data_IF_664793817610
#
_entry.id   IF_664793817610
#
_cell.length_a   1.000
_cell.length_b   1.000
_cell.length_c   1.000
_cell.angle_alpha   90.00
_cell.angle_beta   90.00
_cell.angle_gamma   90.00
#
_symmetry.space_group_name_H-M   'P 1'
#
loop_
_entity.id
_entity.type
_entity.pdbx_description
1 polymer ?
#
# COMPACT_ATOMS: atom_id res chain seq x y z
N UNK A 1 -10.26 -15.41 6.59
CA UNK A 1 -9.47 -14.26 6.07
C UNK A 1 -10.51 -13.25 5.31
N UNK A 2 -10.25 -11.96 5.17
CA UNK A 2 -10.97 -10.67 4.73
C UNK A 2 -10.23 -9.96 3.99
N UNK A 3 -10.63 -8.88 3.41
CA UNK A 3 -9.95 -7.72 2.71
C UNK A 3 -9.94 -6.37 3.35
N UNK A 4 -8.92 -5.99 3.52
CA UNK A 4 -8.77 -4.81 4.18
C UNK A 4 -9.98 -3.45 3.79
N UNK A 5 -9.53 -3.47 2.57
CA UNK A 5 -10.59 -2.62 2.30
C UNK A 5 -12.28 -2.54 2.47
N UNK A 6 -12.63 -3.54 2.74
CA UNK A 6 -13.79 -3.96 3.73
C UNK A 6 -13.75 -3.71 4.94
N UNK A 7 -12.82 -3.90 5.93
CA UNK A 7 -12.75 -3.50 7.61
C UNK A 7 -12.53 -1.78 7.52
N UNK A 8 -11.80 -1.40 6.51
CA UNK A 8 -11.85 0.18 6.23
C UNK A 8 -13.16 1.14 5.59
N UNK A 9 -13.88 -0.14 5.33
CA UNK A 9 -15.18 0.60 4.66
C UNK A 9 -16.09 0.82 5.96
N UNK A 10 -15.88 -0.34 7.08
CA UNK A 10 -17.18 -0.70 8.11
C UNK A 10 -16.40 0.77 8.96
N UNK A 11 -15.29 0.64 9.28
CA UNK A 11 -14.62 1.90 10.29
C UNK A 11 -14.62 3.17 9.91
N UNK A 12 -14.66 3.91 8.69
CA UNK A 12 -14.63 4.90 8.38
C UNK A 12 -15.39 5.74 7.73
N UNK A 13 -16.73 4.42 7.53
CA UNK A 13 -17.65 4.86 6.65
C UNK A 13 -17.24 5.23 4.86
N UNK A 14 -16.11 5.37 4.38
CA UNK A 14 -15.83 5.60 3.48
C UNK A 14 -16.12 4.56 2.49
N UNK A 15 -17.30 4.64 1.49
CA UNK A 15 -17.63 3.98 -0.10
C UNK A 15 -15.83 3.83 -1.19
N UNK A 16 -15.36 5.03 -0.95
CA UNK A 16 -14.34 4.78 -1.91
C UNK A 16 -13.38 3.98 -1.39
N UNK A 17 -13.02 2.80 -1.41
CA UNK A 17 -12.24 1.93 -1.33
C UNK A 17 -11.61 1.44 -2.55
N UNK A 18 -10.49 1.48 -2.95
CA UNK A 18 -9.82 0.92 -3.96
C UNK A 18 -8.94 -0.41 -3.76
N UNK A 19 -8.98 -1.48 -4.51
CA UNK A 19 -7.87 -2.37 -4.84
C UNK A 19 -7.07 -1.96 -6.00
N UNK A 20 -5.78 -1.93 -5.98
CA UNK A 20 -4.79 -1.90 -7.66
C UNK A 20 -4.20 -2.72 -7.13
N UNK A 21 -3.96 -3.65 -8.58
CA UNK A 21 -3.21 -4.39 -8.82
C UNK A 21 -2.62 -4.74 -10.32
N UNK A 22 -1.73 -5.08 -10.36
CA UNK A 22 -1.06 -5.43 -11.74
C UNK A 22 -1.48 -6.54 -13.05
N UNK A 23 -1.97 -5.98 -13.78
CA UNK A 23 -2.75 -6.76 -15.18
C UNK A 23 -1.51 -7.64 -15.68
N UNK A 24 -2.00 -9.30 -15.46
CA UNK A 24 -1.20 -9.81 -16.26
C UNK A 24 -0.88 -10.23 -17.81
N UNK A 25 -1.52 -9.17 -18.27
CA UNK A 25 -1.40 -8.67 -19.93
C UNK A 25 -0.23 -7.54 -20.30
N UNK A 26 -0.83 -6.77 -19.39
CA UNK A 26 0.14 -5.31 -19.95
C UNK A 26 1.13 -5.45 -18.72
N UNK A 27 1.78 -5.83 -17.82
CA UNK A 27 2.46 -5.64 -16.37
C UNK A 27 2.09 -4.20 -15.71
N UNK A 28 1.17 -3.58 -16.29
CA UNK A 28 0.79 -2.11 -15.45
C UNK A 28 -0.54 -2.48 -14.41
N UNK A 29 -0.28 -1.64 -13.46
CA UNK A 29 -1.18 -1.27 -12.26
C UNK A 29 -3.02 -0.53 -13.08
N UNK A 30 -4.19 -1.17 -12.75
CA UNK A 30 -5.55 -0.72 -12.59
C UNK A 30 -5.70 -0.89 -11.69
N UNK A 31 -7.21 0.46 -11.37
CA UNK A 31 -7.61 0.87 -9.92
C UNK A 31 -9.00 -0.31 -10.18
N UNK A 32 -9.40 -0.37 -8.86
CA UNK A 32 -10.70 -1.65 -8.98
C UNK A 32 -10.99 -1.01 -7.60
N UNK A 33 -12.60 -0.98 -7.76
CA UNK A 33 -13.29 -0.83 -6.01
C UNK A 33 -14.86 -1.27 -6.04
N UNK A 34 -15.35 -1.23 -5.51
CA UNK A 34 -16.92 -1.74 -5.02
C UNK A 34 -18.21 -1.48 -5.87
N UNK A 35 -17.95 -0.32 -7.06
CA UNK A 35 -19.14 -0.44 -7.73
C UNK A 35 -18.81 -0.33 -8.68
N UNK A 36 -20.31 -1.27 -8.71
CA UNK A 36 -20.90 -1.87 -9.76
C UNK A 36 -21.85 -0.94 -11.36
N UNK A 37 -20.86 -0.85 -11.94
CA UNK A 37 -21.34 -0.31 -13.09
C UNK A 37 -22.38 -0.62 -13.82
N UNK A 38 -22.95 -1.97 -13.90
CA UNK A 38 -24.04 -2.18 -14.54
C UNK A 38 -24.96 -2.37 -14.20
N UNK A 39 -24.65 -2.11 -12.53
CA UNK A 39 -26.28 -1.68 -12.12
C UNK A 39 -26.28 -0.28 -11.31
N UNK A 40 -25.55 0.31 -11.76
CA UNK A 40 -25.57 1.70 -11.21
C UNK A 40 -25.67 2.26 -9.66
N UNK A 41 -24.66 1.19 -8.91
CA UNK A 41 -24.97 0.91 -7.33
C UNK A 41 -23.71 0.86 -6.73
N UNK A 42 -23.24 1.10 -5.81
CA UNK A 42 -22.25 0.77 -4.93
C UNK A 42 -22.85 -1.08 -4.27
N UNK A 43 -21.73 -2.04 -4.30
CA UNK A 43 -22.19 -3.02 -3.37
C UNK A 43 -22.22 -2.99 -2.19
N UNK A 44 -23.41 -3.54 -1.84
CA UNK A 44 -23.89 -3.71 -0.26
C UNK A 44 -22.43 -3.81 0.60
N UNK A 45 -22.72 -3.28 1.70
CA UNK A 45 -21.88 -4.11 2.72
C UNK A 45 -22.58 -4.90 3.90
N UNK A 46 -21.84 -5.23 4.35
CA UNK A 46 -22.35 -6.98 4.71
C UNK A 46 -21.06 -6.87 6.21
N UNK A 47 -21.58 -7.63 7.54
CA UNK A 47 -20.72 -7.15 8.66
C UNK A 47 -20.01 -8.34 8.78
N UNK A 48 -19.59 -9.43 7.75
CA UNK A 48 -19.43 -10.28 7.47
C UNK A 48 -18.48 -9.98 6.67
N UNK A 49 -17.02 -10.26 5.77
CA UNK A 49 -16.36 -10.45 4.85
C UNK A 49 -16.63 -11.67 3.76
N UNK A 50 -17.46 -12.42 4.55
CA UNK A 50 -17.89 -13.62 3.77
C UNK A 50 -19.45 -13.15 3.28
N UNK A 51 -20.69 -12.57 3.87
CA UNK A 51 -21.56 -12.21 3.47
C UNK A 51 -21.47 -11.47 2.27
N UNK A 52 -21.08 -10.89 1.93
CA UNK A 52 -21.13 -10.05 0.92
C UNK A 52 -20.79 -10.21 -0.54
N UNK A 53 -20.80 -9.65 -1.79
CA UNK A 53 -20.39 -9.86 -3.14
C UNK A 53 -18.98 -9.72 -3.05
N UNK A 54 -17.96 -10.64 -3.21
CA UNK A 54 -16.56 -10.18 -3.32
C UNK A 54 -16.38 -9.83 -4.72
N UNK A 55 -17.03 -9.39 -5.39
CA UNK A 55 -16.78 -8.51 -6.89
C UNK A 55 -16.30 -7.44 -6.69
N UNK A 56 -15.09 -6.99 -7.62
CA UNK A 56 -14.25 -6.06 -7.86
C UNK A 56 -14.21 -5.53 -9.37
N UNK A 57 -14.97 -3.70 -9.57
CA UNK A 57 -14.82 -3.45 -10.61
C UNK A 57 -13.88 -2.69 -11.18
N UNK A 58 -13.34 -2.14 -12.42
CA UNK A 58 -12.54 -1.39 -13.13
C UNK A 58 -13.35 0.14 -12.56
N UNK A 59 -12.09 0.75 -11.99
CA UNK A 59 -12.84 2.12 -11.50
C UNK A 59 -12.00 3.39 -11.80
N UNK A 60 -12.30 4.57 -11.93
CA UNK A 60 -11.64 5.75 -12.44
C UNK A 60 -10.82 5.48 -10.86
N UNK A 61 -9.44 6.07 -11.07
CA UNK A 61 -8.64 5.90 -9.67
C UNK A 61 -9.06 7.70 -9.34
N UNK A 62 -8.92 7.54 -7.66
CA UNK A 62 -9.11 8.61 -6.58
C UNK A 62 -8.02 9.78 -7.25
N UNK A 63 -9.35 10.94 -7.01
CA UNK A 63 -9.15 12.44 -7.59
C UNK A 63 -7.73 13.19 -7.51
N UNK A 64 -7.40 12.21 -5.54
CA UNK A 64 -5.97 12.72 -5.62
C UNK A 64 -5.22 12.12 -6.08
N UNK A 65 -4.46 12.79 -6.61
CA UNK A 65 -2.93 12.25 -7.38
C UNK A 65 -3.40 12.08 -9.33
N UNK A 66 -4.46 12.65 -9.31
CA UNK A 66 -4.84 12.99 -10.71
C UNK A 66 -5.75 12.45 -11.08
N UNK A 67 -6.43 11.45 -10.56
CA UNK A 67 -7.86 10.89 -10.80
C UNK A 67 -7.41 9.94 -12.46
N UNK A 68 -9.12 10.01 -12.62
CA UNK A 68 -9.05 9.23 -14.54
C UNK A 68 -9.24 8.08 -14.56
N UNK A 69 -9.73 7.49 -15.98
CA UNK A 69 -9.57 6.27 -16.11
C UNK A 69 -7.82 5.38 -16.30
N UNK A 70 -8.15 4.30 -16.34
CA UNK A 70 -7.13 3.35 -17.42
C UNK A 70 -5.77 2.95 -16.56
N UNK A 71 -4.63 2.28 -17.24
CA UNK A 71 -3.75 1.83 -16.36
C UNK A 71 -2.45 2.31 -16.08
N UNK A 72 -1.64 2.31 -15.02
CA UNK A 72 -0.14 3.30 -14.66
C UNK A 72 0.93 2.47 -14.48
N UNK A 73 1.54 2.83 -15.29
CA UNK A 73 3.26 2.28 -14.92
C UNK A 73 3.92 2.25 -13.27
N UNK A 74 4.81 1.66 -12.68
CA UNK A 74 5.25 2.11 -11.57
C UNK A 74 5.74 3.61 -10.30
N UNK A 75 5.91 4.35 -11.98
CA UNK A 75 6.99 5.48 -11.05
C UNK A 75 5.53 6.50 -11.30
N UNK A 76 4.22 5.91 -12.08
CA UNK A 76 3.10 7.32 -11.85
C UNK A 76 2.28 6.60 -10.67
N UNK A 77 2.67 5.29 -10.47
CA UNK A 77 1.63 5.01 -9.51
C UNK A 77 2.08 4.94 -7.92
N UNK A 78 3.65 5.19 -8.18
CA UNK A 78 4.12 5.86 -6.89
C UNK A 78 4.31 7.04 -6.42
N UNK A 79 3.79 8.28 -7.29
CA UNK A 79 3.50 9.28 -7.39
C UNK A 79 2.37 9.74 -6.92
N UNK A 80 1.40 8.59 -7.31
CA UNK A 80 -0.24 9.13 -6.77
C UNK A 80 -0.80 8.42 -5.36
N UNK A 81 1.01 7.55 -4.76
CA UNK A 81 1.40 6.43 -3.47
C UNK A 81 1.63 8.06 -2.45
N UNK A 82 2.47 8.87 -2.83
CA UNK A 82 2.71 10.22 -2.46
C UNK A 82 2.02 10.92 -2.13
N UNK A 83 0.98 11.01 -3.12
CA UNK A 83 -0.21 12.12 -3.09
C UNK A 83 -1.34 12.09 -2.02
N UNK A 84 -1.46 10.30 -1.60
CA UNK A 84 -2.45 9.87 -1.28
C UNK A 84 -2.00 9.70 0.24
N UNK A 85 -0.53 9.77 0.51
CA UNK A 85 -0.01 9.62 1.88
C UNK A 85 -0.12 10.69 2.16
N UNK A 86 0.20 12.11 1.56
CA UNK A 86 0.02 13.74 1.81
C UNK A 86 -1.23 14.12 2.48
N UNK A 87 -1.90 13.36 1.76
CA UNK A 87 -3.32 13.55 1.99
C UNK A 87 -4.43 12.99 3.13
N UNK A 88 -3.20 11.96 3.95
CA UNK A 88 -3.78 11.24 4.77
C UNK A 88 -4.63 10.03 4.49
N UNK A 89 -4.50 9.78 3.68
CA UNK A 89 -5.18 8.48 3.21
C UNK A 89 -4.84 7.21 3.71
N UNK A 90 -5.68 6.07 3.76
CA UNK A 90 -5.20 4.92 4.73
C UNK A 90 -4.70 3.99 3.45
N UNK A 91 -3.37 3.69 3.24
CA UNK A 91 -2.50 2.65 2.62
C UNK A 91 -2.19 1.74 3.01
N UNK A 92 -2.35 0.30 2.54
CA UNK A 92 -1.90 -0.97 2.64
C UNK A 92 -1.56 -1.75 1.38
N UNK A 93 -0.37 -2.75 1.80
CA UNK A 93 -0.37 -3.50 0.61
C UNK A 93 -0.34 -4.83 0.90
N UNK A 94 -0.76 -6.12 0.00
CA UNK A 94 -0.12 -7.30 0.03
C UNK A 94 0.69 -7.84 -0.83
N UNK A 95 0.99 -9.09 -0.22
CA UNK A 95 1.76 -9.65 -1.13
C UNK A 95 1.62 -10.71 -1.63
N UNK A 96 2.41 -11.26 -2.99
CA UNK A 96 1.54 -12.35 -3.65
C UNK A 96 0.63 -13.50 -2.89
N UNK A 97 -0.45 -13.98 -3.71
CA UNK A 97 -0.80 -15.15 -3.15
C UNK A 97 -0.22 -16.28 -3.00
N UNK A 98 -0.49 -16.88 -1.75
CA UNK A 98 0.72 -17.87 -0.76
C UNK A 98 0.40 -18.30 0.17
N UNK A 99 1.23 -18.70 1.11
CA UNK A 99 0.89 -19.28 2.69
C UNK A 99 1.44 -18.20 3.32
N UNK A 100 0.41 -18.01 5.01
CA UNK A 100 1.27 -17.05 5.87
C UNK A 100 2.24 -17.91 6.55
N UNK A 101 2.85 -19.08 6.07
CA UNK A 101 3.93 -19.87 6.71
C UNK A 101 5.30 -19.73 6.15
N UNK A 102 5.30 -19.13 4.87
CA UNK A 102 6.32 -19.00 3.96
C UNK A 102 6.43 -17.37 3.77
N UNK A 103 8.04 -17.12 3.54
CA UNK A 103 8.25 -15.60 3.26
C UNK A 103 9.43 -15.59 2.31
N UNK A 104 9.75 -14.74 1.82
CA UNK A 104 10.72 -14.56 0.39
C UNK A 104 11.15 -13.16 1.53
N UNK A 105 12.70 -13.13 1.75
CA UNK A 105 13.83 -12.35 2.04
C UNK A 105 13.04 -11.87 3.38
N UNK A 106 12.09 -12.36 4.62
CA UNK A 106 11.12 -11.84 5.53
C UNK A 106 10.12 -11.58 5.38
N UNK A 107 9.10 -11.30 3.92
CA UNK A 107 8.40 -10.78 3.30
C UNK A 107 7.33 -11.91 3.45
N UNK A 108 6.55 -12.46 4.58
CA UNK A 108 5.63 -13.43 4.37
C UNK A 108 4.04 -13.25 3.33
N UNK A 109 4.08 -14.71 2.82
CA UNK A 109 3.28 -14.37 1.38
C UNK A 109 1.75 -14.66 1.77
N UNK A 110 0.89 -14.20 0.69
CA UNK A 110 -0.47 -14.47 1.39
C UNK A 110 -1.00 -13.35 2.54
N UNK A 111 0.05 -12.19 2.97
CA UNK A 111 -0.47 -11.41 3.82
C UNK A 111 -0.02 -9.78 3.52
N UNK A 112 -0.83 -9.18 4.40
CA UNK A 112 -1.28 -7.40 4.80
C UNK A 112 -0.03 -6.86 5.63
N UNK A 113 -0.16 -5.80 4.96
CA UNK A 113 1.16 -4.96 5.32
C UNK A 113 0.56 -3.37 5.60
N UNK A 114 0.66 -2.67 6.24
CA UNK A 114 0.27 -0.90 6.26
C UNK A 114 1.72 -0.58 5.33
N UNK A 115 1.21 0.69 4.66
CA UNK A 115 2.05 1.67 4.39
C UNK A 115 1.80 2.35 5.34
N UNK A 116 3.25 3.04 5.96
CA UNK A 116 3.14 4.07 7.45
C UNK A 116 3.49 5.20 6.34
N UNK A 117 4.08 5.37 5.21
CA UNK A 117 4.99 6.55 4.91
C UNK A 117 5.42 6.32 3.54
N UNK A 118 5.18 7.41 2.37
CA UNK A 118 5.50 7.06 1.02
C UNK A 118 6.00 8.18 0.94
N UNK A 119 7.55 8.07 0.72
CA UNK A 119 8.56 10.03 -0.01
C UNK A 119 9.37 9.29 -0.63
N UNK A 120 9.45 10.23 -2.31
CA UNK A 120 10.14 10.62 -3.34
C UNK A 120 11.18 11.22 -3.02
N UNK A 121 12.49 11.32 -3.64
CA UNK A 121 13.58 12.19 -3.29
C UNK A 121 14.12 12.47 -2.01
N UNK A 122 14.16 11.74 -0.83
CA UNK A 122 14.53 11.84 -0.08
C UNK A 122 15.93 12.33 0.23
N UNK A 123 15.82 13.58 0.84
CA UNK A 123 17.22 14.35 1.71
C UNK A 123 17.34 15.10 -0.03
N UNK A 124 17.07 14.89 -1.10
CA UNK A 124 17.83 15.65 -2.26
C UNK A 124 18.43 14.20 -3.41
N UNK A 125 18.35 12.79 -3.00
CA UNK A 125 19.27 11.80 -3.32
C UNK A 125 18.52 11.13 -4.85
N UNK A 126 17.43 11.20 -5.03
CA UNK A 126 16.90 10.94 -5.99
C UNK A 126 15.99 9.17 -5.62
N UNK A 127 16.48 9.28 -4.04
CA UNK A 127 15.78 8.01 -3.75
C UNK A 127 14.77 7.66 -2.99
N UNK A 128 13.64 7.07 -3.60
CA UNK A 128 12.32 7.16 -3.44
C UNK A 128 12.29 5.47 -2.34
N UNK A 129 11.76 6.21 -1.01
CA UNK A 129 11.07 5.33 0.35
C UNK A 129 9.86 5.36 0.28
N UNK A 130 9.72 3.36 1.13
CA UNK A 130 8.58 3.47 1.52
C UNK A 130 8.37 2.75 2.86
N UNK A 131 7.86 3.33 4.23
CA UNK A 131 7.79 2.73 5.35
C UNK A 131 6.63 1.89 5.44
N UNK A 132 7.00 0.55 5.67
CA UNK A 132 6.21 -0.53 6.02
C UNK A 132 5.79 -1.11 7.27
N UNK A 133 5.10 -1.72 8.01
CA UNK A 133 4.62 -2.10 9.12
C UNK A 133 4.06 -3.70 8.61
N UNK A 134 4.54 -4.63 9.47
CA UNK A 134 4.22 -5.64 9.82
C UNK A 134 3.17 -5.92 10.89
N UNK A 135 1.45 -5.84 10.49
CA UNK A 135 0.78 -6.14 12.00
C UNK A 135 1.48 -7.09 12.76
N UNK A 136 1.85 -8.11 12.68
CA UNK A 136 2.26 -9.08 13.84
C UNK A 136 3.43 -8.41 14.70
N UNK A 137 3.87 -7.45 14.39
CA UNK A 137 4.64 -6.63 15.43
C UNK A 137 5.63 -7.02 15.07
N UNK A 138 6.60 -7.90 14.06
CA UNK A 138 7.64 -8.53 14.43
C UNK A 138 7.92 -9.28 12.53
N UNK A 139 8.66 -9.55 11.85
CA UNK A 139 9.12 -10.00 10.98
C UNK A 139 9.20 -9.25 9.82
N UNK A 140 10.48 -8.35 9.25
CA UNK A 140 10.82 -7.66 8.73
C UNK A 140 11.65 -8.05 7.59
N UNK A 141 11.76 -7.27 6.59
CA UNK A 141 12.73 -7.56 5.27
C UNK A 141 13.89 -7.59 5.84
N UNK A 142 14.64 -8.68 5.76
CA UNK A 142 16.21 -8.85 6.22
C UNK A 142 17.09 -9.12 5.01
N UNK A 143 17.17 -8.74 4.10
CA UNK A 143 18.00 -7.95 2.81
C UNK A 143 17.62 -6.65 1.70
N UNK A 144 17.13 -5.80 2.61
CA UNK A 144 17.06 -4.79 2.38
C UNK A 144 17.99 -3.54 2.23
N UNK A 145 18.00 -2.64 1.62
CA UNK A 145 18.98 -1.45 1.41
C UNK A 145 18.87 -0.91 2.12
N UNK A 146 17.52 -0.50 2.92
CA UNK A 146 16.98 0.27 3.99
C UNK A 146 16.45 -0.41 5.02
N UNK A 147 16.87 -1.53 5.09
CA UNK A 147 16.50 -2.88 6.03
C UNK A 147 16.94 -2.37 7.47
N UNK A 148 16.67 -2.80 8.77
CA UNK A 148 17.13 -2.26 10.26
C UNK A 148 18.85 -2.00 10.06
N UNK A 149 19.06 -2.76 9.64
CA UNK A 149 21.72 -3.00 9.16
C UNK A 149 21.21 -2.69 8.25
N UNK A 150 20.80 -2.16 7.48
CA UNK A 150 20.85 -2.51 5.59
C UNK A 150 22.04 -1.12 5.15
N UNK A 151 22.56 -1.77 4.06
CA UNK A 151 23.78 -1.05 3.79
C UNK A 151 23.55 0.40 2.91
N UNK A 152 22.27 0.92 3.03
CA UNK A 152 21.80 2.07 2.75
C UNK A 152 22.19 3.31 3.05
N UNK A 153 21.84 3.17 4.68
CA UNK A 153 21.92 3.91 5.87
C UNK A 153 23.17 4.25 5.51
N UNK A 154 24.49 3.50 5.36
CA UNK A 154 25.81 3.81 5.60
C UNK A 154 26.20 4.48 3.88
N UNK A 155 25.71 4.49 3.12
CA UNK A 155 25.46 4.69 2.09
C UNK A 155 25.09 5.98 1.55
N UNK A 156 24.28 6.56 2.19
CA UNK A 156 23.19 7.50 2.25
C UNK A 156 23.02 8.70 3.77
N UNK A 157 23.98 9.00 4.71
CA UNK A 157 23.95 9.59 5.99
C UNK A 157 22.66 10.41 5.94
N UNK A 158 22.95 11.43 4.74
CA UNK A 158 21.44 12.49 4.78
C UNK A 158 19.94 11.46 4.93
N UNK A 159 20.03 10.16 4.48
CA UNK A 159 18.98 9.68 5.11
C UNK A 159 18.38 9.31 5.86
N UNK A 160 19.59 8.58 6.30
CA UNK A 160 19.49 8.07 7.88
C UNK A 160 19.53 9.57 9.09
N UNK A 161 20.10 10.58 8.75
CA UNK A 161 19.57 11.82 9.53
C UNK A 161 18.47 12.57 9.41
N UNK A 162 17.67 12.52 7.94
CA UNK A 162 16.39 13.16 7.71
C UNK A 162 15.45 12.08 8.22
N UNK A 163 15.37 11.03 8.40
CA UNK A 163 14.60 10.10 8.30
C UNK A 163 14.68 9.72 10.15
N UNK A 164 15.56 10.08 10.99
CA UNK A 164 15.86 9.85 11.84
C UNK A 164 16.39 8.18 12.30
N UNK A 165 16.78 7.66 11.79
CA UNK A 165 17.04 5.99 11.46
C UNK A 165 17.29 5.65 12.97
N UNK A 166 16.41 4.83 13.39
CA UNK A 166 16.49 3.63 14.52
C UNK A 166 16.40 2.14 14.04
N UNK A 167 17.35 1.62 14.41
CA UNK A 167 17.18 -0.29 14.00
C UNK A 167 16.28 -0.78 15.52
N UNK A 168 15.03 -1.20 14.82
CA UNK A 168 14.44 -2.27 16.05
C UNK A 168 13.92 -2.88 15.41
N UNK A 169 13.49 -4.24 15.54
CA UNK A 169 12.78 -5.39 15.69
C UNK A 169 11.02 -4.95 15.82
N UNK A 170 10.37 -4.30 15.27
CA UNK A 170 9.30 -3.84 15.83
C UNK A 170 7.89 -4.20 14.77
N UNK A 171 8.96 -4.65 14.04
CA UNK A 171 7.98 -5.05 12.18
C UNK A 171 7.84 -3.57 11.52
N UNK A 172 8.32 -2.92 11.63
CA UNK A 172 8.45 -1.23 11.21
C UNK A 172 10.14 -1.28 10.11
N UNK A 173 9.81 -1.32 8.72
CA UNK A 173 10.83 -1.18 7.97
C UNK A 173 10.69 -0.26 6.57
N UNK A 174 12.06 0.13 6.32
CA UNK A 174 11.99 0.73 4.87
C UNK A 174 12.03 0.02 3.69
N UNK A 175 11.64 -0.05 2.43
CA UNK A 175 11.65 -0.14 1.11
C UNK A 175 12.37 0.83 0.23
N UNK A 176 13.21 0.73 -0.60
CA UNK A 176 13.10 1.29 -1.79
C UNK A 176 11.76 0.82 -2.48
N UNK A 177 11.31 2.18 -3.43
CA UNK A 177 10.47 1.68 -4.75
C UNK A 177 10.48 0.36 -5.66
N UNK A 178 11.60 0.20 -5.68
CA UNK A 178 11.66 -0.96 -6.43
C UNK A 178 11.96 -2.48 -5.28
N UNK A 179 12.05 -2.08 -4.46
CA UNK A 179 11.52 -3.14 -3.39
C UNK A 179 10.29 -3.51 -3.33
N UNK A 180 9.83 -2.76 -3.07
CA UNK A 180 8.17 -2.36 -3.07
C UNK A 180 7.29 -3.02 -3.84
N UNK A 181 7.40 -2.53 -5.43
CA UNK A 181 6.92 -3.31 -6.12
C UNK A 181 7.29 -4.80 -6.50
N UNK A 182 8.64 -5.04 -6.34
CA UNK A 182 8.95 -6.64 -6.32
C UNK A 182 8.51 -7.53 -5.20
N UNK A 183 7.60 -7.13 -3.79
CA UNK A 183 7.26 -7.71 -3.06
C UNK A 183 5.71 -7.69 -2.89
N UNK A 184 5.18 -6.61 -3.38
CA UNK A 184 4.01 -6.05 -2.92
C UNK A 184 3.20 -6.06 -4.54
N UNK A 185 2.31 -7.10 -4.82
CA UNK A 185 1.63 -7.01 -5.95
C UNK A 185 0.10 -6.56 -5.37
N UNK A 186 0.12 -6.41 -4.63
CA UNK A 186 -1.67 -5.42 -4.73
C UNK A 186 -1.08 -4.25 -3.49
N UNK A 187 -2.19 -3.13 -3.72
CA UNK A 187 -2.25 -1.78 -2.98
C UNK A 187 -3.78 -1.65 -2.25
N UNK A 188 -3.79 -1.54 -1.45
CA UNK A 188 -5.51 -0.59 -1.60
C UNK A 188 -5.22 0.50 -0.57
N UNK A 189 -5.81 1.07 -1.01
CA UNK A 189 -6.64 2.48 -0.61
C UNK A 189 -7.84 2.61 0.19
N UNK A 190 -8.00 3.88 0.96
CA UNK A 190 -9.12 3.93 1.59
C UNK A 190 -9.19 5.66 1.36
N UNK A 191 -9.88 6.08 0.37
CA UNK A 191 -9.70 7.50 -0.40
C UNK A 191 -10.49 8.48 0.82
N UNK A 192 -10.22 8.71 1.95
CA UNK A 192 -10.66 9.50 2.81
C UNK A 192 -9.20 10.30 3.60
N UNK A 193 -9.30 11.47 4.27
CA UNK A 193 -8.55 12.03 4.37
C UNK A 193 -9.09 11.96 5.84
N UNK A 194 -7.87 11.06 6.74
CA UNK A 194 -8.40 10.29 8.47
C UNK A 194 -7.91 11.96 9.66
N UNK A 195 -7.11 13.18 9.16
CA UNK A 195 -7.09 14.34 9.85
C UNK A 195 -8.83 14.33 10.37
N UNK A 196 -9.42 14.37 9.28
CA UNK A 196 -10.87 14.49 9.97
C UNK A 196 -11.51 14.09 11.02
N UNK A 197 -10.79 13.10 11.38
CA UNK A 197 -11.48 12.52 12.96
C UNK A 197 -11.04 12.69 13.97
N UNK A 198 -9.41 13.79 13.62
CA UNK A 198 -8.89 14.76 14.98
C UNK A 198 -9.50 16.07 15.44
N UNK A 199 -10.54 15.90 14.39
CA UNK A 199 -11.41 17.45 14.74
C UNK A 199 -12.09 17.48 15.86
#
# INVERSE_FOLDING_TARGET
GGQCTHAWALLTGCKSQYTIRREKVSGKYACYGKFNPNEDKWEPHANSPHDGSSSIWQMDWPAVGGGGSGELGEEQLFERMCAWDDSNFILGAGTRAGSDREDQDGIVDGHAYSVLTVLNDVAGTEVDLVKMRNPHGRGEITTGEFDDDGPGWAAYPQIAAELQHVAADDGIFWLTKQEFFRYFETLYVCAKDMSEFLA
#
